data_IF_014524351372
#
_entry.id   IF_014524351372
#
_cell.length_a   1.000
_cell.length_b   1.000
_cell.length_c   1.000
_cell.angle_alpha   90.00
_cell.angle_beta   90.00
_cell.angle_gamma   90.00
#
_symmetry.space_group_name_H-M   'P 1'
#
loop_
_entity.id
_entity.type
_entity.pdbx_description
1 polymer ?
#
# COMPACT_ATOMS: atom_id res chain seq x y z
N UNK A 1 12.19 -17.83 37.58
CA UNK A 1 11.61 -16.77 37.32
C UNK A 1 12.65 -16.12 36.33
N UNK A 2 12.73 -17.15 35.06
CA UNK A 2 13.75 -16.40 33.77
C UNK A 2 13.57 -15.42 33.10
N UNK A 3 13.87 -13.70 33.42
CA UNK A 3 14.16 -13.03 32.81
C UNK A 3 14.51 -12.98 31.09
N UNK A 4 14.12 -13.72 30.57
CA UNK A 4 14.33 -13.89 29.14
C UNK A 4 14.64 -12.49 28.20
N UNK A 5 15.66 -11.93 28.13
CA UNK A 5 15.85 -10.51 27.63
C UNK A 5 15.12 -10.60 26.16
N UNK A 6 14.01 -9.82 26.76
CA UNK A 6 13.37 -8.89 25.38
C UNK A 6 14.16 -7.90 24.68
N UNK A 7 15.10 -8.31 23.84
CA UNK A 7 15.83 -7.80 23.19
C UNK A 7 15.00 -7.20 22.05
N UNK A 8 14.40 -6.19 22.16
CA UNK A 8 12.77 -5.74 21.10
C UNK A 8 14.32 -4.58 20.26
N UNK A 9 14.52 -5.72 18.93
CA UNK A 9 15.59 -5.15 17.95
C UNK A 9 14.94 -3.48 17.77
N UNK A 10 15.31 -2.54 18.17
CA UNK A 10 15.20 -0.90 18.87
C UNK A 10 14.91 0.06 17.33
N UNK A 11 15.20 -0.68 16.30
CA UNK A 11 15.19 -0.19 14.92
C UNK A 11 14.22 -0.90 13.96
N UNK A 12 12.46 -0.46 14.24
CA UNK A 12 12.05 -1.13 13.22
C UNK A 12 11.74 -0.50 12.18
N UNK A 13 12.83 -1.08 11.00
CA UNK A 13 13.24 0.11 9.94
C UNK A 13 11.97 -0.45 8.68
N UNK A 14 10.89 -1.13 9.28
CA UNK A 14 9.56 -1.27 7.80
C UNK A 14 8.69 -0.14 8.37
N UNK A 15 8.58 0.39 9.38
CA UNK A 15 7.84 1.43 9.31
C UNK A 15 8.76 2.94 8.11
N UNK A 16 9.54 2.97 8.34
CA UNK A 16 10.18 4.17 7.39
C UNK A 16 10.05 3.60 6.10
N UNK A 17 10.18 2.45 5.78
CA UNK A 17 9.74 1.81 4.32
C UNK A 17 8.11 1.63 3.82
N UNK A 18 7.21 1.42 4.69
CA UNK A 18 5.91 1.98 4.50
C UNK A 18 5.46 3.45 4.24
N UNK A 19 6.34 4.28 4.81
CA UNK A 19 6.59 5.62 4.90
C UNK A 19 7.17 5.85 2.89
N UNK A 20 8.22 5.36 2.63
CA UNK A 20 8.94 5.56 1.93
C UNK A 20 8.01 5.04 0.23
N UNK A 21 7.42 3.96 0.49
CA UNK A 21 6.63 3.58 -0.43
C UNK A 21 5.17 4.36 -0.68
N UNK A 22 4.69 5.07 0.46
CA UNK A 22 3.54 5.99 0.17
C UNK A 22 4.28 7.04 -0.22
N UNK A 23 5.26 8.15 0.07
CA UNK A 23 5.77 9.22 -0.22
C UNK A 23 6.13 8.85 -1.68
N UNK A 24 6.75 7.64 -2.21
CA UNK A 24 7.50 7.53 -3.61
C UNK A 24 5.91 7.60 -4.74
N UNK A 25 5.20 6.71 -4.62
CA UNK A 25 4.18 6.44 -5.12
C UNK A 25 3.31 7.85 -5.36
N UNK A 26 2.91 8.67 -4.14
CA UNK A 26 2.23 9.82 -3.90
C UNK A 26 3.07 11.22 -4.86
N UNK A 27 4.28 10.73 -5.06
CA UNK A 27 5.23 11.89 -5.42
C UNK A 27 5.11 11.44 -7.17
N UNK A 28 4.88 9.87 -7.71
CA UNK A 28 4.64 9.56 -8.87
C UNK A 28 3.66 10.08 -9.93
N UNK A 29 2.42 9.83 -8.77
CA UNK A 29 1.26 10.02 -9.13
C UNK A 29 0.33 11.44 -9.24
N UNK A 30 1.40 12.34 -8.81
CA UNK A 30 1.27 13.95 -8.71
C UNK A 30 2.44 14.58 -10.28
N UNK A 31 3.34 14.02 -10.62
CA UNK A 31 4.12 13.95 -11.38
C UNK A 31 3.55 13.33 -12.79
N UNK A 32 3.20 12.36 -12.53
CA UNK A 32 2.41 11.23 -14.12
C UNK A 32 1.79 12.35 -14.74
N UNK A 33 1.11 12.93 -14.54
CA UNK A 33 0.09 13.76 -15.53
C UNK A 33 0.77 14.53 -16.31
N UNK A 34 2.19 15.01 -15.83
CA UNK A 34 3.03 15.59 -16.82
C UNK A 34 3.52 15.43 -18.10
N UNK A 35 3.54 13.76 -18.02
CA UNK A 35 4.32 12.65 -18.64
C UNK A 35 3.23 11.66 -19.61
N UNK A 36 2.53 10.98 -19.21
CA UNK A 36 2.03 10.36 -18.81
C UNK A 36 0.39 10.16 -18.65
N UNK A 37 -0.52 9.19 -19.79
CA UNK A 37 -1.86 9.07 -19.36
C UNK A 37 -2.35 8.58 -18.36
N UNK A 38 -3.08 9.26 -17.13
CA UNK A 38 -3.59 8.61 -16.35
C UNK A 38 -4.81 8.42 -16.17
N UNK A 39 -5.16 7.33 -15.75
CA UNK A 39 -6.35 6.35 -15.82
C UNK A 39 -7.07 6.67 -14.20
N UNK A 40 -8.19 7.28 -14.03
CA UNK A 40 -8.84 7.19 -12.73
C UNK A 40 -9.97 5.52 -12.46
N UNK A 41 -9.08 4.77 -11.48
CA UNK A 41 -9.45 3.66 -11.41
C UNK A 41 -10.15 3.65 -9.75
N UNK A 42 -12.12 3.26 -10.07
CA UNK A 42 -12.95 3.67 -9.06
C UNK A 42 -12.68 2.01 -8.39
N UNK A 43 -12.61 0.87 -9.01
CA UNK A 43 -12.25 -0.30 -8.42
C UNK A 43 -11.75 -0.55 -7.45
N UNK A 44 -11.94 -2.02 -6.62
CA UNK A 44 -11.20 -2.92 -6.37
C UNK A 44 -11.32 -3.81 -7.38
N UNK A 45 -9.90 -4.91 -7.05
CA UNK A 45 -10.25 -5.94 -7.57
C UNK A 45 -11.24 -7.27 -7.80
N UNK A 46 -11.07 -7.75 -8.93
CA UNK A 46 -12.08 -8.82 -8.24
C UNK A 46 -13.61 -8.30 -9.09
N UNK A 47 -14.32 -7.38 -9.24
CA UNK A 47 -15.01 -6.25 -9.83
C UNK A 47 -16.10 -6.32 -8.26
N UNK A 48 -15.86 -6.20 -6.99
CA UNK A 48 -16.17 -5.57 -5.88
C UNK A 48 -16.12 -3.81 -5.94
N UNK A 49 -16.12 -3.07 -7.26
CA UNK A 49 -16.11 -1.68 -7.22
C UNK A 49 -17.30 -1.41 -7.00
N UNK A 50 -17.24 0.23 -6.12
CA UNK A 50 -18.69 0.94 -5.60
C UNK A 50 -19.12 0.52 -4.80
N UNK A 51 -18.81 -0.51 -4.05
CA UNK A 51 -19.91 -0.18 -2.32
C UNK A 51 -19.51 0.89 -1.75
N UNK A 52 -20.76 1.16 -0.92
CA UNK A 52 -20.29 2.16 0.11
C UNK A 52 -19.21 1.43 1.04
N UNK A 53 -19.01 0.55 0.97
CA UNK A 53 -18.68 -0.55 2.30
C UNK A 53 -17.14 -1.13 1.21
N UNK A 54 -16.56 -0.64 0.25
CA UNK A 54 -15.19 -1.04 -0.47
C UNK A 54 -14.59 -0.19 0.51
N UNK A 55 -14.08 0.97 0.94
CA UNK A 55 -13.15 1.57 1.89
C UNK A 55 -13.09 0.86 3.03
N UNK A 56 -14.20 0.49 3.60
CA UNK A 56 -14.25 -0.47 4.93
C UNK A 56 -13.28 -1.82 4.70
N UNK A 57 -13.79 -2.38 3.81
CA UNK A 57 -13.22 -3.67 3.72
C UNK A 57 -11.58 -3.56 3.17
N UNK A 58 -11.10 -2.62 2.59
CA UNK A 58 -9.78 -2.02 2.51
C UNK A 58 -9.02 -1.97 3.57
N UNK A 59 -9.80 -0.94 4.61
CA UNK A 59 -9.42 -0.57 5.69
C UNK A 59 -9.04 -1.90 6.91
N UNK A 60 -10.09 -2.94 6.82
CA UNK A 60 -9.88 -4.27 7.32
C UNK A 60 -8.59 -4.72 7.12
N UNK A 61 -8.44 -5.54 5.68
CA UNK A 61 -7.50 -5.85 5.40
C UNK A 61 -6.03 -5.60 5.85
N UNK A 62 -5.92 -3.83 5.62
CA UNK A 62 -5.01 -3.36 5.99
C UNK A 62 -4.44 -3.40 7.59
N UNK A 63 -5.31 -3.54 8.31
CA UNK A 63 -5.45 -3.50 9.94
C UNK A 63 -4.85 -5.28 9.92
N UNK A 64 -5.53 -6.11 9.08
CA UNK A 64 -5.11 -7.55 9.50
C UNK A 64 -3.38 -7.85 9.15
N UNK A 65 -3.23 -7.33 8.07
CA UNK A 65 -1.92 -7.38 7.21
C UNK A 65 -0.73 -6.86 8.38
N UNK A 66 -1.37 -5.11 9.70
CA UNK A 66 -0.57 -4.78 9.91
C UNK A 66 -0.25 -5.36 11.41
N UNK A 67 -1.40 -6.55 12.04
CA UNK A 67 -1.57 -7.25 13.22
C UNK A 67 -0.15 -8.40 12.22
N UNK A 68 -0.54 -8.82 11.25
CA UNK A 68 0.85 -10.13 11.14
C UNK A 68 1.99 -9.02 10.69
N UNK A 69 2.64 -8.21 10.39
CA UNK A 69 3.84 -7.63 10.39
C UNK A 69 4.06 -7.54 11.74
N UNK A 70 3.31 -6.67 12.13
CA UNK A 70 3.78 -6.27 13.70
C UNK A 70 4.30 -7.89 15.02
N UNK A 71 3.41 -9.16 14.34
CA UNK A 71 3.80 -10.19 15.24
C UNK A 71 5.12 -10.84 14.83
N UNK A 72 5.67 -10.15 13.26
CA UNK A 72 6.81 -11.35 12.72
C UNK A 72 8.30 -11.04 13.19
N UNK A 73 9.16 -12.26 13.18
CA UNK A 73 10.16 -11.44 13.63
C UNK A 73 11.46 -11.08 13.00
N UNK A 74 10.79 -12.01 11.38
CA UNK A 74 11.95 -12.53 10.16
C UNK A 74 12.27 -10.64 9.64
N UNK A 75 12.96 -10.00 9.37
CA UNK A 75 13.16 -8.80 8.71
C UNK A 75 12.99 -8.84 7.27
N UNK A 76 12.99 -10.19 6.37
CA UNK A 76 12.49 -10.24 4.84
C UNK A 76 11.04 -10.22 5.00
N UNK A 77 10.16 -10.70 5.73
CA UNK A 77 8.57 -10.65 6.46
C UNK A 77 8.28 -9.33 6.52
N UNK A 78 8.92 -8.89 7.63
CA UNK A 78 8.37 -7.15 7.77
C UNK A 78 8.81 -6.55 6.31
N UNK A 79 9.72 -6.43 5.65
CA UNK A 79 9.60 -5.54 4.53
C UNK A 79 9.03 -5.66 3.49
N UNK A 80 8.40 -7.25 3.45
CA UNK A 80 7.69 -7.57 2.26
C UNK A 80 6.27 -7.08 2.87
N UNK A 81 5.71 -7.09 4.23
CA UNK A 81 4.34 -6.68 4.81
C UNK A 81 4.79 -5.06 4.54
N UNK A 82 5.68 -4.12 4.88
CA UNK A 82 6.26 -2.91 4.46
C UNK A 82 5.86 -2.70 3.14
N UNK A 83 6.42 -3.41 1.95
CA UNK A 83 6.02 -2.86 0.80
C UNK A 83 4.21 -3.23 0.50
N UNK A 84 3.88 -3.95 0.40
CA UNK A 84 2.05 -4.46 0.32
C UNK A 84 1.52 -3.42 1.31
N UNK A 85 1.76 -2.99 2.45
CA UNK A 85 0.89 -1.85 3.61
C UNK A 85 1.79 -0.53 2.94
N UNK A 86 2.66 -0.03 2.24
CA UNK A 86 2.85 0.73 1.75
C UNK A 86 2.13 1.08 0.46
N UNK A 87 2.04 0.14 -0.57
CA UNK A 87 0.84 0.39 -1.67
C UNK A 87 -0.22 0.29 -1.31
N UNK A 88 -1.13 -0.63 -0.74
CA UNK A 88 -2.45 -0.74 0.08
C UNK A 88 -2.57 0.78 0.36
N UNK A 89 -2.05 1.40 1.54
CA UNK A 89 -2.18 2.72 2.07
C UNK A 89 -2.01 3.70 0.90
N UNK A 90 -1.37 4.23 0.17
CA UNK A 90 -1.12 4.53 -1.02
C UNK A 90 -2.09 4.46 -2.10
N UNK A 91 -2.92 3.61 -2.61
CA UNK A 91 -3.72 3.67 -3.12
C UNK A 91 -5.14 3.65 -2.15
N UNK A 92 -5.30 3.56 -0.88
CA UNK A 92 -6.18 3.73 0.23
C UNK A 92 -6.64 5.53 -0.05
N UNK A 93 -5.51 6.21 0.60
CA UNK A 93 -5.40 7.82 0.76
C UNK A 93 -5.30 8.51 -0.82
N UNK A 94 -5.28 7.73 -1.91
CA UNK A 94 -6.19 7.85 -3.34
C UNK A 94 -7.75 7.93 -3.40
N UNK A 95 -8.22 7.31 -3.23
CA UNK A 95 -9.90 6.57 -2.53
C UNK A 95 -10.39 7.40 -2.08
N UNK A 96 -9.86 8.27 -0.55
CA UNK A 96 -10.26 8.93 -0.06
C UNK A 96 -9.99 10.53 0.09
N UNK A 97 -9.09 10.84 -1.09
CA UNK A 97 -8.72 11.96 -1.29
C UNK A 97 -9.65 12.86 -3.35
N UNK A 98 -8.95 11.77 -3.67
CA UNK A 98 -9.57 11.84 -5.13
C UNK A 98 -10.82 10.70 -5.70
N UNK A 99 -11.31 9.57 -4.67
CA UNK A 99 -12.33 9.14 -5.29
C UNK A 99 -12.03 7.90 -6.39
N UNK A 100 -10.89 7.49 -6.64
CA UNK A 100 -10.38 6.78 -7.25
C UNK A 100 -8.75 6.33 -6.79
N UNK A 101 -8.22 5.53 -7.58
CA UNK A 101 -6.83 5.33 -7.82
C UNK A 101 -6.03 5.50 -9.10
N UNK A 102 -4.96 6.21 -9.22
CA UNK A 102 -4.84 6.86 -9.96
C UNK A 102 -3.94 5.91 -11.03
N UNK A 103 -3.77 5.38 -11.81
CA UNK A 103 -3.27 5.12 -12.55
C UNK A 103 -2.42 5.12 -13.65
N UNK A 104 -1.38 4.85 -14.17
CA UNK A 104 -0.29 5.63 -15.23
C UNK A 104 0.71 4.92 -15.62
N UNK A 105 0.74 3.83 -14.93
CA UNK A 105 1.76 2.79 -16.28
C UNK A 105 0.84 1.50 -17.16
N UNK A 106 1.02 2.36 -18.28
CA UNK A 106 0.12 1.33 -19.25
C UNK A 106 1.37 0.70 -20.25
N UNK A 107 1.16 -0.97 -20.15
CA UNK A 107 1.69 -1.73 -21.25
C UNK A 107 1.31 -1.79 -22.27
N UNK A 108 -0.57 -1.67 -22.71
CA UNK A 108 -1.57 -1.85 -23.48
C UNK A 108 -2.09 -3.32 -23.64
N UNK A 109 -1.18 -4.51 -23.21
CA UNK A 109 -1.86 -5.59 -22.63
C UNK A 109 -2.06 -6.16 -21.77
N UNK A 110 -1.83 -5.20 -20.39
CA UNK A 110 -1.91 -5.67 -19.30
C UNK A 110 -3.24 -4.22 -18.51
N UNK A 111 -3.58 -4.51 -17.74
CA UNK A 111 -4.45 -3.35 -16.61
C UNK A 111 -3.67 -2.52 -16.59
N UNK A 112 -4.04 -0.84 -16.84
CA UNK A 112 -3.25 -0.13 -16.40
C UNK A 112 -2.54 -0.04 -14.56
N UNK A 113 -1.63 0.72 -14.45
CA UNK A 113 -1.03 0.36 -12.46
C UNK A 113 -0.41 1.56 -12.27
N UNK A 114 0.45 1.37 -11.14
CA UNK A 114 0.75 2.31 -10.49
C UNK A 114 2.02 1.49 -9.70
N UNK A 115 2.44 2.57 -9.25
CA UNK A 115 3.90 1.79 -8.12
C UNK A 115 3.28 1.56 -7.15
N UNK A 116 1.90 1.65 -6.34
CA UNK A 116 1.71 1.07 -5.58
C UNK A 116 1.42 -0.47 -5.88
N UNK A 117 1.08 -0.84 -6.87
CA UNK A 117 0.46 -1.96 -7.09
C UNK A 117 1.93 -3.04 -7.37
N UNK A 118 3.17 -2.54 -8.21
CA UNK A 118 3.83 -3.29 -8.80
C UNK A 118 4.86 -3.80 -8.03
#
# INVERSE_FOLDING_TARGET
MSLRQRKINRFSLWLPAVLFVITLDQILKNIAPKFLSVYCNEGIAFGFAKTPYSQIIVLAVLLILVFYASGSREVSTKYGFALILGGGISNFIDRLTAGCVRDFIDLGFFPSFNLADA
#
